data_IF_704364095023
#
_entry.id   IF_704364095023
#
_cell.length_a   1.000
_cell.length_b   1.000
_cell.length_c   1.000
_cell.angle_alpha   90.00
_cell.angle_beta   90.00
_cell.angle_gamma   90.00
#
_symmetry.space_group_name_H-M   'P 1'
#
loop_
_entity.id
_entity.type
_entity.pdbx_description
1 polymer ?
#
# COMPACT_ATOMS: atom_id res chain seq x y z
N UNK A 1 16.26 -21.30 6.86
CA UNK A 1 16.36 -21.23 5.69
C UNK A 1 16.87 -20.40 4.97
N UNK A 2 17.68 -21.31 3.48
CA UNK A 2 18.55 -20.53 2.41
C UNK A 2 17.91 -19.86 1.45
N UNK A 3 18.37 -18.62 1.20
CA UNK A 3 17.16 -18.09 -0.07
C UNK A 3 16.40 -19.09 -0.86
N UNK A 4 16.76 -19.65 -1.41
CA UNK A 4 16.83 -20.65 -2.28
C UNK A 4 15.10 -21.46 -2.08
N UNK A 5 15.25 -21.37 -0.68
CA UNK A 5 13.40 -21.58 -0.21
C UNK A 5 12.92 -20.85 -0.20
N UNK A 6 12.95 -19.33 -0.34
CA UNK A 6 12.10 -18.04 -0.50
C UNK A 6 11.48 -17.61 -2.18
N UNK A 7 10.77 -17.52 -2.46
CA UNK A 7 9.84 -17.51 -3.82
C UNK A 7 9.45 -15.80 -4.04
N UNK A 8 9.20 -15.37 -2.79
CA UNK A 8 8.83 -13.98 -2.95
C UNK A 8 9.05 -13.28 -1.78
N UNK A 9 9.20 -11.92 -1.65
CA UNK A 9 8.74 -11.30 -0.59
C UNK A 9 7.20 -10.03 -0.85
N UNK A 10 6.85 -10.42 0.42
CA UNK A 10 5.23 -9.24 0.27
C UNK A 10 5.17 -8.31 1.23
N UNK A 11 5.24 -7.01 0.93
CA UNK A 11 5.17 -5.88 1.75
C UNK A 11 4.04 -4.86 1.17
N UNK A 12 3.51 -3.91 2.46
CA UNK A 12 2.88 -2.59 2.06
C UNK A 12 3.89 -1.51 2.23
N UNK A 13 3.76 -0.50 0.77
CA UNK A 13 5.06 0.38 0.56
C UNK A 13 4.78 1.45 2.25
N UNK A 14 3.44 1.45 2.42
CA UNK A 14 3.15 1.97 4.10
C UNK A 14 2.37 1.07 4.68
N UNK A 15 3.15 0.88 5.68
CA UNK A 15 1.85 -0.34 6.80
C UNK A 15 1.06 0.24 7.47
N UNK A 16 -0.18 -0.07 6.80
CA UNK A 16 -1.43 0.70 7.54
C UNK A 16 -1.86 0.36 8.98
N UNK A 17 -1.71 -1.15 8.87
CA UNK A 17 -1.92 -2.06 10.18
C UNK A 17 -0.52 -1.63 11.47
N UNK A 18 0.02 -1.34 10.92
CA UNK A 18 1.30 -1.18 11.89
C UNK A 18 0.85 0.80 12.34
N UNK A 19 -0.46 0.99 11.99
CA UNK A 19 -0.82 2.86 12.16
C UNK A 19 0.04 3.52 11.03
N UNK A 20 0.26 3.29 9.87
CA UNK A 20 0.61 4.36 9.24
C UNK A 20 2.35 4.24 9.07
N UNK A 21 2.93 3.38 9.45
CA UNK A 21 4.54 3.13 9.46
C UNK A 21 4.76 3.14 8.11
N UNK A 22 5.74 4.43 7.94
CA UNK A 22 6.64 4.70 6.70
C UNK A 22 7.98 4.37 7.02
N UNK A 23 8.29 3.84 6.13
CA UNK A 23 10.13 2.93 5.81
C UNK A 23 10.89 3.68 5.68
N UNK A 24 11.80 4.08 6.45
CA UNK A 24 12.96 4.73 5.61
C UNK A 24 13.56 4.56 4.43
N UNK A 25 14.12 6.16 3.64
CA UNK A 25 14.05 6.08 2.11
C UNK A 25 14.63 4.90 1.59
N UNK A 26 15.86 4.51 2.35
CA UNK A 26 16.69 3.21 1.49
C UNK A 26 16.27 2.25 1.71
N UNK A 27 14.66 1.68 2.67
CA UNK A 27 14.24 0.48 3.02
C UNK A 27 14.39 -0.62 1.47
N UNK A 28 12.91 0.11 1.06
CA UNK A 28 12.66 -0.62 -0.21
C UNK A 28 13.24 -0.70 -1.65
N UNK A 29 14.71 0.22 -1.40
CA UNK A 29 15.83 -0.19 -2.54
C UNK A 29 16.42 -1.31 -1.85
N UNK A 30 16.93 -1.37 -0.27
CA UNK A 30 17.95 -2.13 0.01
C UNK A 30 17.03 -3.67 -0.61
N UNK A 31 15.56 -3.89 0.10
CA UNK A 31 14.99 -4.93 -0.32
C UNK A 31 14.42 -5.16 -1.67
N UNK A 32 14.71 -4.19 -2.83
CA UNK A 32 14.61 -4.83 -4.20
C UNK A 32 16.28 -5.66 -5.07
N UNK A 33 17.32 -4.49 -3.65
CA UNK A 33 18.77 -5.05 -4.59
C UNK A 33 18.98 -6.43 -3.69
N UNK A 34 18.48 -7.28 -2.76
CA UNK A 34 18.22 -8.43 -2.33
C UNK A 34 17.34 -9.37 -2.83
N UNK A 35 16.14 -9.24 -3.53
CA UNK A 35 15.39 -9.58 -4.12
C UNK A 35 15.61 -10.09 -5.50
N UNK A 36 16.52 -8.79 -6.22
CA UNK A 36 17.39 -9.34 -7.47
C UNK A 36 18.50 -10.10 -7.30
N UNK A 37 19.31 -10.16 -5.97
CA UNK A 37 20.40 -10.94 -6.31
C UNK A 37 19.54 -12.51 -5.73
N UNK A 38 19.07 -12.64 -4.77
CA UNK A 38 18.23 -13.96 -5.08
C UNK A 38 17.36 -14.79 -5.80
N UNK A 39 17.43 -14.45 -7.10
CA UNK A 39 16.04 -14.35 -8.14
C UNK A 39 14.42 -14.29 -6.89
N UNK A 40 14.45 -13.94 -5.65
CA UNK A 40 12.91 -13.56 -4.96
C UNK A 40 12.47 -13.02 -5.52
N UNK A 41 10.58 -12.64 -6.09
CA UNK A 41 10.17 -11.76 -6.78
C UNK A 41 9.49 -11.13 -5.60
N UNK A 42 9.81 -9.57 -5.66
CA UNK A 42 9.23 -8.59 -4.71
C UNK A 42 7.27 -8.37 -5.19
N UNK A 43 7.00 -8.08 -4.00
CA UNK A 43 5.24 -8.10 -4.54
C UNK A 43 4.62 -7.03 -3.32
N UNK A 44 3.86 -5.64 -4.38
CA UNK A 44 3.42 -4.68 -2.90
C UNK A 44 2.49 -5.04 -3.23
N UNK A 45 1.39 -4.90 -2.05
CA UNK A 45 0.23 -4.77 -1.65
C UNK A 45 -0.13 -3.63 -1.46
N UNK A 46 -1.08 -3.17 -2.46
CA UNK A 46 -1.59 -1.64 -2.66
C UNK A 46 -2.53 -1.63 -2.79
N UNK A 47 -3.45 -2.28 -1.84
CA UNK A 47 -4.55 -2.67 -1.61
C UNK A 47 -5.08 -1.11 -0.99
N UNK A 48 -4.33 -0.52 -0.01
CA UNK A 48 -4.40 0.44 0.89
C UNK A 48 -3.41 1.81 -0.04
N UNK A 49 -2.62 1.16 -0.06
CA UNK A 49 -1.57 2.61 -0.49
C UNK A 49 -1.90 3.13 -2.00
N UNK A 50 -2.12 2.23 -2.51
CA UNK A 50 -2.97 2.96 -4.05
C UNK A 50 -3.42 3.52 -4.11
N UNK A 51 -3.87 3.92 -5.53
CA UNK A 51 -4.83 4.95 -6.01
C UNK A 51 -4.99 6.04 -5.44
N UNK A 52 -3.88 7.11 -4.91
CA UNK A 52 -3.92 8.34 -4.65
C UNK A 52 -3.85 8.33 -2.55
N UNK A 53 -3.72 7.36 -2.34
CA UNK A 53 -4.31 7.08 -0.80
C UNK A 53 -2.86 8.70 -0.12
N UNK A 54 -1.84 7.74 -0.85
CA UNK A 54 -0.73 8.48 -0.34
C UNK A 54 0.10 9.58 -0.74
N UNK A 55 -0.70 10.24 -1.62
CA UNK A 55 0.11 11.62 -2.89
C UNK A 55 0.31 11.22 -3.83
N UNK A 56 0.66 10.06 -3.87
CA UNK A 56 0.93 8.93 -5.37
C UNK A 56 0.13 8.40 -5.54
N UNK A 57 -0.23 8.25 -6.98
CA UNK A 57 -0.98 7.36 -7.77
C UNK A 57 -0.75 5.34 -6.67
N UNK A 58 0.52 5.15 -6.74
CA UNK A 58 0.95 4.08 -6.08
C UNK A 58 2.09 4.46 -4.72
N UNK A 59 1.78 3.39 -4.20
CA UNK A 59 2.97 3.59 -2.97
C UNK A 59 4.19 2.88 -3.79
N UNK A 60 4.33 2.19 -4.31
CA UNK A 60 5.67 2.14 -5.23
C UNK A 60 6.28 3.17 -5.87
N UNK A 61 5.78 4.51 -6.59
CA UNK A 61 6.06 5.93 -6.90
C UNK A 61 7.14 6.30 -5.44
N UNK A 62 6.37 6.25 -3.70
CA UNK A 62 7.16 6.70 -2.74
C UNK A 62 8.44 5.67 -2.21
N UNK A 63 8.44 4.80 -2.45
CA UNK A 63 9.41 3.70 -2.59
C UNK A 63 10.14 3.46 -3.67
N UNK A 64 9.98 4.27 -4.54
CA UNK A 64 11.50 4.28 -5.32
C UNK A 64 11.37 3.23 -6.28
N UNK A 65 10.33 2.10 -6.06
CA UNK A 65 10.79 0.52 -6.75
C UNK A 65 9.73 0.40 -7.25
N UNK A 66 10.26 -0.24 -8.65
CA UNK A 66 9.31 -1.15 -9.11
C UNK A 66 8.94 -2.70 -8.65
N UNK A 67 7.97 -3.32 -8.12
CA UNK A 67 7.62 -4.64 -7.77
C UNK A 67 7.56 -5.75 -8.93
N UNK A 68 7.91 -6.48 -8.84
CA UNK A 68 7.38 -8.14 -10.14
C UNK A 68 5.56 -8.07 -10.38
N UNK A 69 5.42 -8.18 -9.00
CA UNK A 69 3.83 -8.00 -9.17
C UNK A 69 3.18 -7.00 -8.02
N UNK A 70 2.12 -6.13 -8.23
CA UNK A 70 1.18 -5.55 -6.90
C UNK A 70 -0.36 -6.19 -7.09
N UNK A 71 -0.71 -5.84 -5.87
CA UNK A 71 -2.19 -6.29 -5.80
C UNK A 71 -2.37 -4.97 -5.51
N UNK A 72 -3.96 -4.80 -5.93
CA UNK A 72 -4.90 -3.87 -5.83
C UNK A 72 -6.11 -4.21 -5.57
N UNK A 73 -7.21 -2.90 -4.62
CA UNK A 73 -8.47 -3.40 -4.59
C UNK A 73 -8.78 -1.54 -4.11
N UNK A 74 -9.76 -1.79 -3.16
CA UNK A 74 -10.42 -0.60 -2.49
C UNK A 74 -10.75 0.71 -3.30
N UNK A 75 -9.30 1.53 -3.31
CA UNK A 75 -9.27 2.39 -4.20
C UNK A 75 -9.98 2.53 -5.60
N UNK A 76 -9.26 1.39 -6.29
CA UNK A 76 -9.47 1.39 -7.92
C UNK A 76 -11.45 1.58 -7.79
N UNK A 77 -12.39 1.46 -7.03
CA UNK A 77 -13.68 1.89 -7.49
C UNK A 77 -14.36 2.61 -5.96
N UNK A 78 -13.15 3.24 -5.09
CA UNK A 78 -13.68 4.13 -3.90
C UNK A 78 -14.89 3.61 -3.25
N UNK A 79 -14.91 2.26 -3.58
CA UNK A 79 -16.25 1.39 -2.59
C UNK A 79 -17.36 1.68 -3.24
N UNK A 80 -17.25 2.01 -4.23
CA UNK A 80 -18.69 1.72 -5.28
C UNK A 80 -18.87 0.37 -5.70
N UNK A 81 -17.97 -0.33 -6.02
CA UNK A 81 -18.52 -1.77 -6.75
C UNK A 81 -17.28 -2.57 -5.82
N UNK A 82 -17.30 -3.66 -5.76
CA UNK A 82 -16.23 -4.58 -4.99
C UNK A 82 -15.14 -5.20 -6.41
N UNK A 83 -14.07 -4.97 -6.48
CA UNK A 83 -12.98 -5.14 -7.53
C UNK A 83 -11.68 -5.04 -7.09
N UNK A 84 -11.07 -5.85 -7.03
CA UNK A 84 -9.50 -6.46 -6.97
C UNK A 84 -8.95 -7.11 -8.17
N UNK A 85 -7.70 -7.04 -7.68
CA UNK A 85 -6.76 -7.79 -8.48
C UNK A 85 -5.66 -7.50 -8.30
N UNK A 86 -4.52 -8.10 -9.63
CA UNK A 86 -3.20 -8.14 -9.52
C UNK A 86 -2.58 -7.86 -10.87
N UNK A 87 -1.47 -7.11 -10.57
CA UNK A 87 -0.72 -6.60 -12.08
C UNK A 87 0.69 -7.23 -11.64
N UNK A 88 1.37 -7.54 -13.05
CA UNK A 88 2.76 -8.09 -12.95
C UNK A 88 3.30 -7.40 -14.20
N UNK A 89 4.66 -7.89 -13.55
CA UNK A 89 5.52 -7.26 -14.30
C UNK A 89 5.38 -7.99 -16.26
N UNK A 90 5.83 -7.67 -17.25
CA UNK A 90 6.21 -8.40 -19.07
C UNK A 90 6.37 -10.00 -18.55
N UNK A 91 7.90 -9.75 -18.01
CA UNK A 91 8.41 -10.86 -17.77
C UNK A 91 7.70 -11.89 -16.71
N UNK A 92 7.10 -11.51 -15.64
CA UNK A 92 6.11 -12.45 -15.07
C UNK A 92 5.41 -13.18 -16.19
N UNK A 93 4.06 -12.29 -16.45
CA UNK A 93 2.99 -12.79 -17.29
C UNK A 93 3.75 -13.72 -18.49
N UNK A 94 4.72 -13.05 -19.46
CA UNK A 94 4.86 -14.49 -20.31
C UNK A 94 5.68 -15.68 -19.86
N UNK A 95 5.91 -15.71 -18.39
CA UNK A 95 5.85 -17.10 -18.08
C UNK A 95 5.10 -17.95 -17.77
N UNK A 96 3.91 -17.76 -18.31
CA UNK A 96 2.65 -18.29 -18.70
C UNK A 96 2.24 -18.36 -19.85
N UNK A 97 2.75 -18.26 -20.82
CA UNK A 97 2.69 -18.32 -22.46
C UNK A 97 3.52 -19.44 -22.88
N UNK A 98 3.46 -20.10 -23.93
CA UNK A 98 3.74 -20.95 -25.23
C UNK A 98 3.63 -22.33 -24.22
N UNK A 99 3.85 -23.32 -23.53
CA UNK A 99 3.50 -24.57 -23.30
C UNK A 99 2.33 -24.81 -22.62
N UNK A 100 1.15 -26.11 -22.66
CA UNK A 100 0.01 -25.57 -21.78
C UNK A 100 0.01 -25.85 -20.30
N UNK A 101 1.48 -26.59 -19.94
CA UNK A 101 1.84 -26.69 -18.74
C UNK A 101 2.09 -25.36 -17.79
N UNK A 102 2.35 -24.28 -18.72
CA UNK A 102 2.13 -23.02 -18.14
C UNK A 102 1.11 -22.78 -17.97
N UNK A 103 -0.03 -22.61 -18.57
CA UNK A 103 -0.94 -21.88 -18.35
C UNK A 103 -1.67 -21.23 -16.98
N UNK A 104 -1.98 -20.51 -16.64
CA UNK A 104 -2.67 -20.01 -15.67
C UNK A 104 -3.95 -20.26 -15.87
N UNK A 105 -4.01 -21.47 -14.42
CA UNK A 105 -5.69 -22.13 -14.99
C UNK A 105 -6.10 -21.29 -13.94
N UNK A 106 -6.54 -20.81 -12.78
CA UNK A 106 -6.89 -20.15 -11.97
C UNK A 106 -8.10 -19.30 -12.24
N UNK A 107 -9.26 -19.28 -11.94
CA UNK A 107 -9.86 -18.26 -12.36
C UNK A 107 -11.19 -18.00 -11.20
N UNK A 108 -11.60 -17.37 -11.16
CA UNK A 108 -13.22 -17.34 -10.02
C UNK A 108 -14.58 -17.07 -11.31
N UNK A 109 -15.40 -17.38 -10.74
CA UNK A 109 -16.91 -16.88 -11.15
C UNK A 109 -17.04 -16.10 -11.56
N UNK A 110 -16.57 -14.91 -11.20
CA UNK A 110 -17.23 -13.25 -10.83
C UNK A 110 -15.91 -12.91 -11.26
N UNK A 111 -14.97 -13.22 -12.18
CA UNK A 111 -13.27 -12.51 -12.54
C UNK A 111 -13.84 -11.96 -13.66
N UNK A 112 -13.30 -10.85 -14.11
CA UNK A 112 -13.43 -9.75 -14.89
C UNK A 112 -15.04 -9.51 -15.45
N UNK A 113 -15.71 -9.12 -14.43
CA UNK A 113 -16.88 -8.82 -14.02
C UNK A 113 -16.95 -6.78 -14.45
N UNK A 114 -17.89 -7.17 -15.95
CA UNK A 114 -17.99 -5.79 -16.36
C UNK A 114 -18.29 -4.83 -15.41
N UNK A 115 -18.82 -4.87 -14.77
CA UNK A 115 -19.97 -3.92 -13.53
C UNK A 115 -18.50 -3.09 -12.85
N UNK A 116 -17.91 -4.22 -12.44
CA UNK A 116 -16.81 -3.93 -11.67
C UNK A 116 -15.22 -2.97 -12.80
N UNK A 117 -15.39 -3.40 -13.47
CA UNK A 117 -14.28 -2.88 -14.59
C UNK A 117 -14.64 -1.70 -14.80
N UNK A 118 -16.54 -1.43 -15.29
CA UNK A 118 -16.75 -0.46 -15.60
C UNK A 118 -16.71 0.54 -14.41
N UNK A 119 -17.28 0.62 -13.17
CA UNK A 119 -16.77 1.59 -12.04
C UNK A 119 -15.40 1.51 -11.66
N UNK A 120 -14.68 0.53 -12.08
CA UNK A 120 -13.51 0.87 -11.80
C UNK A 120 -12.53 2.37 -12.70
N UNK A 121 -12.55 1.91 -13.92
CA UNK A 121 -12.82 2.82 -15.03
C UNK A 121 -13.27 4.53 -14.76
N UNK A 122 -13.99 4.45 -14.50
CA UNK A 122 -14.88 5.33 -14.50
C UNK A 122 -14.72 6.53 -12.96
N UNK A 123 -13.94 5.48 -12.00
CA UNK A 123 -13.08 6.25 -10.72
C UNK A 123 -11.97 6.49 -10.87
N UNK A 124 -11.18 5.76 -11.95
CA UNK A 124 -10.00 6.13 -12.38
C UNK A 124 -10.00 7.74 -13.04
N UNK A 125 -11.26 8.27 -14.03
CA UNK A 125 -11.17 8.70 -14.61
C UNK A 125 -11.42 10.46 -13.83
N UNK A 126 -12.78 10.20 -13.04
CA UNK A 126 -12.86 11.01 -12.16
C UNK A 126 -11.71 11.43 -11.09
N UNK A 127 -10.51 10.33 -10.47
CA UNK A 127 -9.65 10.55 -9.83
C UNK A 127 -8.60 11.91 -10.49
N UNK A 128 -8.39 11.33 -12.04
CA UNK A 128 -7.38 11.98 -12.93
C UNK A 128 -8.00 13.63 -13.54
N UNK A 129 -9.23 13.33 -13.76
CA UNK A 129 -10.27 14.67 -14.04
C UNK A 129 -10.24 15.95 -12.86
N UNK A 130 -10.45 15.34 -11.77
CA UNK A 130 -10.26 16.14 -10.73
C UNK A 130 -8.87 16.09 -10.12
N UNK A 131 -7.62 15.98 -10.41
CA UNK A 131 -7.11 15.59 -9.92
C UNK A 131 -6.48 15.26 -8.45
N UNK A 132 -7.51 14.20 -7.87
CA UNK A 132 -7.41 14.03 -6.58
C UNK A 132 -6.54 13.32 -5.74
N UNK A 133 -5.16 12.80 -6.61
CA UNK A 133 -4.17 12.28 -6.25
C UNK A 133 -2.85 13.99 -5.63
N UNK A 134 -3.17 14.77 -6.40
CA UNK A 134 -2.41 16.09 -5.58
C UNK A 134 -3.25 16.50 -4.82
N UNK A 135 -3.99 16.66 -4.65
CA UNK A 135 -5.50 16.84 -3.33
C UNK A 135 -4.80 16.43 -2.16
N UNK A 136 -4.86 14.86 -2.53
CA UNK A 136 -4.68 14.05 -1.20
C UNK A 136 -3.60 14.25 -0.71
N UNK A 137 -2.35 14.63 -1.60
CA UNK A 137 -0.67 15.24 -1.26
C UNK A 137 -1.15 16.89 -0.06
N UNK A 138 -1.82 17.98 -0.64
CA UNK A 138 -1.66 18.82 0.03
C UNK A 138 -2.46 18.64 1.09
N UNK A 139 -3.66 17.99 1.24
CA UNK A 139 -4.68 17.51 2.66
C UNK A 139 -3.66 16.96 3.37
N UNK A 140 -3.33 16.10 2.95
CA UNK A 140 -2.62 15.08 3.76
C UNK A 140 -1.19 15.91 4.52
N UNK A 141 -0.47 17.18 3.68
CA UNK A 141 0.55 17.60 4.55
C UNK A 141 -0.06 18.73 5.68
N UNK A 142 -1.77 18.72 5.16
CA UNK A 142 -2.28 19.95 6.64
C UNK A 142 -2.56 19.19 7.36
N UNK A 143 -3.54 18.05 6.76
CA UNK A 143 -3.62 16.95 8.27
C UNK A 143 -1.96 16.65 9.17
N UNK A 144 -1.39 16.41 8.42
CA UNK A 144 0.00 15.99 9.43
C UNK A 144 0.54 17.03 10.24
N UNK A 145 0.22 18.27 9.94
CA UNK A 145 0.62 19.55 10.64
C UNK A 145 -0.13 19.74 11.68
N UNK A 146 -2.06 19.79 11.08
CA UNK A 146 -2.92 19.64 12.47
C UNK A 146 -2.70 18.69 13.64
N UNK A 147 -2.39 17.44 13.00
CA UNK A 147 -1.93 16.03 13.86
C UNK A 147 -0.64 16.35 14.82
N UNK A 148 0.24 16.87 14.45
CA UNK A 148 1.65 17.31 14.88
C UNK A 148 1.30 18.36 15.93
N UNK A 149 0.42 19.21 16.30
CA UNK A 149 -0.13 20.28 16.95
C UNK A 149 -0.82 19.77 18.46
N UNK A 150 -1.99 18.46 17.76
CA UNK A 150 -2.58 17.85 19.00
C UNK A 150 -1.26 17.03 19.55
N UNK A 151 -0.02 16.43 19.14
CA UNK A 151 1.17 15.69 19.28
C UNK A 151 1.43 16.66 20.63
N UNK A 152 1.91 17.78 19.99
CA UNK A 152 3.14 18.69 20.65
C UNK A 152 2.10 19.21 21.89
N UNK A 153 0.80 19.26 22.36
CA UNK A 153 -0.18 19.77 22.87
C UNK A 153 -0.49 18.41 24.26
N UNK A 154 -0.85 17.11 23.98
CA UNK A 154 -1.46 16.52 24.44
C UNK A 154 -0.14 14.98 24.73
N UNK A 155 0.24 15.13 25.80
CA UNK A 155 1.44 14.08 26.24
C UNK A 155 0.59 12.62 25.96
N UNK A 156 -0.45 12.23 25.93
CA UNK A 156 -1.11 11.38 25.27
C UNK A 156 -0.79 10.99 24.17
N UNK A 157 -0.51 11.37 23.43
CA UNK A 157 -0.21 11.29 22.09
C UNK A 157 1.40 11.09 21.89
N UNK A 158 1.73 9.62 21.80
CA UNK A 158 3.21 9.38 21.54
C UNK A 158 3.82 9.25 20.43
N UNK A 159 3.04 9.72 19.33
CA UNK A 159 3.43 9.62 17.99
C UNK A 159 2.79 9.91 16.84
N UNK A 160 3.14 11.00 15.73
CA UNK A 160 2.02 11.39 14.72
C UNK A 160 3.39 10.78 13.31
N UNK A 161 2.75 9.97 12.68
CA UNK A 161 3.63 9.38 11.68
C UNK A 161 2.43 9.00 10.57
N UNK A 162 2.85 9.01 9.18
CA UNK A 162 2.34 8.68 7.93
C UNK A 162 2.50 10.23 6.96
N UNK A 163 1.98 8.99 5.37
CA UNK A 163 2.20 9.65 4.73
C UNK A 163 0.72 10.29 3.52
N UNK A 164 0.77 11.23 3.35
CA UNK A 164 -0.87 11.29 2.94
C UNK A 164 -1.85 11.64 3.26
N UNK A 165 -2.48 11.12 2.72
CA UNK A 165 -4.07 10.58 3.53
C UNK A 165 -4.34 9.47 4.46
N UNK A 166 -2.52 8.68 4.52
CA UNK A 166 -2.62 7.84 5.52
C UNK A 166 -1.69 8.25 7.05
N UNK A 167 -2.44 8.49 8.33
CA UNK A 167 -1.91 9.34 8.77
C UNK A 167 -2.26 8.58 10.14
N UNK A 168 -1.38 8.01 10.59
CA UNK A 168 -1.60 7.53 12.39
C UNK A 168 -1.08 8.27 13.79
N UNK A 169 -2.01 8.91 14.78
CA UNK A 169 -1.27 8.97 15.94
C UNK A 169 -1.50 7.49 17.02
N UNK A 170 -0.34 7.48 17.41
CA UNK A 170 0.15 6.25 18.55
C UNK A 170 -0.73 7.01 19.93
N UNK A 171 -1.57 5.82 20.72
CA UNK A 171 -2.08 6.55 21.57
C UNK A 171 -1.45 5.86 22.94
N UNK A 172 -0.34 6.07 24.25
CA UNK A 172 0.38 5.94 24.45
C UNK A 172 -0.34 6.19 26.15
N UNK A 173 -0.09 5.27 27.30
CA UNK A 173 0.32 5.72 28.98
C UNK A 173 1.33 7.00 29.12
N UNK A 174 2.01 6.45 28.87
CA UNK A 174 3.51 7.22 28.91
C UNK A 174 4.28 7.81 27.90
N UNK A 175 4.45 8.92 27.29
CA UNK A 175 4.81 9.46 25.57
C UNK A 175 6.52 9.86 25.65
N UNK A 176 7.02 9.01 26.98
CA UNK A 176 8.66 9.07 27.26
C UNK A 176 9.40 7.47 26.89
N UNK A 177 8.51 6.54 27.57
CA UNK A 177 8.69 5.13 27.19
C UNK A 177 8.01 4.34 26.19
N UNK A 178 6.81 5.16 25.92
CA UNK A 178 6.12 4.64 24.25
C UNK A 178 5.09 3.56 25.20
N UNK A 179 5.00 3.20 26.93
CA UNK A 179 3.81 2.47 27.26
C UNK A 179 2.54 2.43 27.09
N UNK A 180 1.87 1.67 26.32
CA UNK A 180 0.70 1.37 25.64
C UNK A 180 -0.01 1.29 27.25
N UNK A 181 -1.93 1.81 26.67
CA UNK A 181 -2.54 1.40 27.72
C UNK A 181 -2.76 -0.44 28.04
N UNK A 182 -3.40 -0.93 29.03
CA UNK A 182 -4.34 -2.12 29.43
C UNK A 182 -4.90 -2.34 28.06
N UNK A 183 -5.24 -3.28 27.28
CA UNK A 183 -5.97 -3.53 26.00
C UNK A 183 -7.23 -4.01 26.82
N UNK A 184 -7.28 -4.04 27.50
CA UNK A 184 -8.60 -4.51 28.51
C UNK A 184 -9.33 -2.86 28.20
N UNK A 185 -8.98 -1.86 28.37
CA UNK A 185 -9.60 -0.61 28.40
C UNK A 185 -10.43 -0.17 27.23
N UNK A 186 -10.11 -1.19 26.22
CA UNK A 186 -10.40 -0.92 24.70
C UNK A 186 -10.38 0.63 24.64
N UNK A 187 -9.33 1.58 24.61
CA UNK A 187 -8.69 2.69 23.68
C UNK A 187 -8.32 3.09 22.71
#
# INVERSE_FOLDING_TARGET
>A
HGPDSISCFLGEPVSQPLGGVVPPDNYWPMVREVCDKYGILLIFDEVITGFGRLGEWFGSNIAKVTPDIMSFAKGVTSGYFPLGGSISTKKISDSFLGEPKNSWSHMYTYSAHPGGAAAGLKNLEIVERENLVENAKLRGEQLFNNLSEIKDKYKIVGDNRGIGLLQGLEIVKNEETKEHFDPSLHL
#
